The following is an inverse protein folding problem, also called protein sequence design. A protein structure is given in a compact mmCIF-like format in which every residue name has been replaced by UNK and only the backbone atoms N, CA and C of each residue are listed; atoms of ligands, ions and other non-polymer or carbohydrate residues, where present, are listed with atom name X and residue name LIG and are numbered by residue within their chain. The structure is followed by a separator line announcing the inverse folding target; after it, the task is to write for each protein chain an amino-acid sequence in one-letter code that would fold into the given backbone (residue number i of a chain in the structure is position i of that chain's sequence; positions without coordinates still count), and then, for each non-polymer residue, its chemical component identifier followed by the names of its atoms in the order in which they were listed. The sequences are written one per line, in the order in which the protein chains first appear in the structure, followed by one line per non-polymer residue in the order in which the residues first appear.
data_IF_259224836523
#
_entry.id   IF_259224836523
#
_cell.length_a   1.000
_cell.length_b   1.000
_cell.length_c   1.000
_cell.angle_alpha   90.00
_cell.angle_beta   90.00
_cell.angle_gamma   90.00
#
_symmetry.space_group_name_H-M   'P 1'
#
loop_
_entity.id
_entity.type
_entity.pdbx_description
1 polymer ?
#
# COMPACT_ATOMS: atom_id res chain seq x y z
N UNK A 1 -8.27 10.16 4.42
CA UNK A 1 -8.86 8.67 5.39
C UNK A 1 -10.01 9.05 5.76
N UNK A 2 -10.70 8.34 5.77
CA UNK A 2 -12.71 8.02 6.00
C UNK A 2 -12.44 7.81 7.75
N UNK A 3 -13.29 8.52 8.51
CA UNK A 3 -13.76 7.99 9.79
C UNK A 3 -13.90 6.17 10.22
N UNK A 4 -14.22 6.28 11.32
CA UNK A 4 -13.95 5.00 11.46
C UNK A 4 -13.14 4.15 12.01
N UNK A 5 -13.23 2.08 12.26
CA UNK A 5 -12.16 1.43 12.46
C UNK A 5 -11.41 1.16 10.79
N UNK A 6 -10.57 0.97 11.01
CA UNK A 6 -9.58 0.17 9.58
C UNK A 6 -10.00 -1.46 9.61
N UNK A 7 -10.54 -1.98 10.33
CA UNK A 7 -11.27 -3.68 10.48
C UNK A 7 -12.33 -3.40 10.17
N UNK A 8 -13.06 -4.19 8.92
CA UNK A 8 -14.04 -4.68 8.57
C UNK A 8 -14.72 -6.32 8.90
N UNK A 9 -15.51 -6.74 9.61
CA UNK A 9 -15.78 -8.10 10.16
C UNK A 9 -16.41 -8.60 8.91
N UNK A 10 -16.34 -9.92 8.04
CA UNK A 10 -17.11 -10.33 7.46
C UNK A 10 -17.13 -11.83 7.65
N UNK A 11 -18.60 -11.91 7.99
CA UNK A 11 -19.28 -13.13 8.33
C UNK A 11 -18.65 -14.94 7.77
N UNK A 12 -18.95 -14.64 6.63
CA UNK A 12 -18.34 -15.60 5.58
C UNK A 12 -17.16 -16.22 5.93
N UNK A 13 -15.90 -15.40 6.42
CA UNK A 13 -14.96 -15.73 6.82
C UNK A 13 -14.81 -16.15 8.40
N UNK A 14 -15.92 -15.32 9.19
CA UNK A 14 -15.69 -15.25 10.70
C UNK A 14 -14.15 -14.29 10.94
N UNK A 15 -13.31 -13.77 10.13
CA UNK A 15 -12.12 -12.50 10.01
C UNK A 15 -12.81 -11.54 10.00
N UNK A 16 -11.55 -10.57 10.11
CA UNK A 16 -12.01 -9.11 10.10
C UNK A 16 -11.27 -8.87 8.56
N UNK A 17 -11.17 -7.60 7.99
CA UNK A 17 -10.13 -7.50 6.91
C UNK A 17 -9.67 -6.48 7.28
N UNK A 18 -8.56 -5.85 7.02
CA UNK A 18 -7.71 -4.19 6.57
C UNK A 18 -8.17 -3.83 5.76
N UNK A 19 -8.46 -2.52 5.86
CA UNK A 19 -8.88 -1.25 4.79
C UNK A 19 -8.39 -0.09 5.17
N UNK A 20 -7.61 0.49 4.23
CA UNK A 20 -6.93 2.11 5.46
C UNK A 20 -8.34 3.37 4.69
N UNK A 21 -8.75 3.06 3.78
CA UNK A 21 -9.83 4.12 3.30
C UNK A 21 -10.85 3.78 3.35
N UNK A 22 -11.57 3.18 2.42
CA UNK A 22 -12.96 2.53 2.06
C UNK A 22 -12.95 0.97 2.73
N UNK A 23 -14.10 0.54 2.93
CA UNK A 23 -14.80 -0.71 3.37
C UNK A 23 -14.63 -1.45 1.85
N UNK A 24 -15.11 -0.65 0.61
CA UNK A 24 -14.84 -0.88 -0.38
C UNK A 24 -13.59 -1.15 -0.82
N UNK A 25 -12.08 -0.99 -0.13
CA UNK A 25 -10.90 -0.89 -0.87
C UNK A 25 -10.01 -1.50 0.29
N UNK A 26 -10.07 -2.90 0.36
CA UNK A 26 -9.55 -3.83 1.19
C UNK A 26 -8.12 -3.97 0.68
N UNK A 27 -7.16 -3.70 1.50
CA UNK A 27 -5.43 -4.16 1.25
C UNK A 27 -5.12 -5.19 0.92
N UNK A 28 -4.24 -4.84 0.00
CA UNK A 28 -3.27 -5.73 -0.84
C UNK A 28 -2.47 -6.22 0.06
N UNK A 29 -1.92 -7.42 0.89
CA UNK A 29 -1.08 -8.15 1.91
C UNK A 29 0.25 -8.31 0.93
N UNK A 30 1.46 -6.71 0.66
CA UNK A 30 2.39 -6.93 0.25
C UNK A 30 3.47 -8.01 0.33
N UNK A 31 3.17 -8.47 1.71
CA UNK A 31 4.19 -9.63 2.68
C UNK A 31 4.11 -11.08 1.49
N UNK A 32 2.83 -10.83 0.95
CA UNK A 32 2.57 -12.28 0.06
C UNK A 32 3.67 -11.69 -1.29
N UNK A 33 4.28 -12.93 -1.55
CA UNK A 33 5.35 -12.87 -2.77
C UNK A 33 4.28 -12.75 -3.78
N UNK A 34 3.06 -13.72 -3.82
CA UNK A 34 2.11 -13.71 -4.93
C UNK A 34 1.77 -12.13 -5.05
N UNK A 35 1.34 -11.33 -4.76
CA UNK A 35 0.76 -10.09 -5.00
C UNK A 35 1.66 -9.21 -5.29
N UNK A 36 3.39 -9.65 -4.70
CA UNK A 36 4.34 -8.81 -5.42
C UNK A 36 4.35 -8.84 -6.46
N UNK A 37 4.43 -10.09 -7.21
CA UNK A 37 4.11 -10.55 -8.88
C UNK A 37 3.02 -9.94 -9.09
N UNK A 38 2.15 -9.91 -8.95
CA UNK A 38 0.78 -9.90 -9.56
C UNK A 38 1.05 -8.45 -9.85
N UNK A 39 1.07 -7.77 -8.88
CA UNK A 39 1.39 -6.22 -9.28
C UNK A 39 2.50 -5.75 -10.10
N UNK A 40 4.10 -6.67 -10.09
CA UNK A 40 4.90 -6.35 -11.10
C UNK A 40 4.46 -6.63 -12.59
N UNK A 41 3.32 -7.60 -12.57
CA UNK A 41 2.81 -7.64 -14.21
C UNK A 41 1.41 -7.12 -14.61
N UNK A 42 1.28 -6.38 -13.45
CA UNK A 42 0.10 -5.21 -13.93
C UNK A 42 0.98 -4.25 -14.20
N UNK A 43 2.21 -3.73 -13.88
CA UNK A 43 3.14 -2.60 -14.64
C UNK A 43 3.52 -3.01 -16.19
N UNK A 44 4.23 -4.28 -16.11
CA UNK A 44 4.52 -4.73 -17.52
C UNK A 44 3.62 -4.62 -18.55
N UNK A 45 2.21 -5.15 -17.74
CA UNK A 45 0.97 -5.31 -18.76
C UNK A 45 0.53 -3.19 -19.68
N UNK A 46 1.23 -2.84 -18.82
CA UNK A 46 0.90 -1.46 -18.92
C UNK A 46 1.85 -0.39 -20.11
N UNK A 47 2.97 -1.20 -19.37
CA UNK A 47 4.01 -0.66 -20.44
C UNK A 47 4.22 -1.50 -21.61
N UNK A 48 3.70 -2.51 -21.75
CA UNK A 48 3.29 -3.53 -22.74
C UNK A 48 2.38 -2.30 -24.01
N UNK A 49 1.76 -2.38 -23.08
CA UNK A 49 0.59 -0.67 -24.06
C UNK A 49 1.21 0.05 -24.41
N UNK A 50 2.45 0.32 -24.11
CA UNK A 50 3.16 1.77 -24.15
C UNK A 50 3.01 2.99 -23.50
N UNK A 51 2.94 3.02 -22.15
CA UNK A 51 2.53 3.93 -21.22
C UNK A 51 3.98 4.31 -21.17
N UNK A 52 4.60 5.45 -20.62
CA UNK A 52 5.60 5.96 -20.77
C UNK A 52 6.05 6.03 -19.07
N UNK A 53 5.03 6.06 -17.98
CA UNK A 53 5.03 5.77 -16.54
C UNK A 53 4.07 5.52 -15.76
N UNK A 54 4.22 5.52 -14.59
CA UNK A 54 3.57 5.67 -13.47
C UNK A 54 3.36 6.52 -12.33
N UNK A 55 2.39 7.06 -11.55
CA UNK A 55 2.20 7.75 -10.73
C UNK A 55 1.74 6.79 -9.35
N UNK A 56 2.55 6.01 -8.46
CA UNK A 56 2.13 5.22 -7.54
C UNK A 56 1.14 6.19 -6.64
N UNK A 57 -0.21 6.09 -6.24
CA UNK A 57 -1.10 6.77 -5.45
C UNK A 57 -0.61 5.88 -3.99
N UNK A 58 -1.05 6.46 -2.70
CA UNK A 58 -0.93 5.96 -1.78
C UNK A 58 0.02 5.18 -1.17
N UNK A 59 1.65 5.39 -1.47
CA UNK A 59 2.72 4.59 -1.53
C UNK A 59 3.12 4.53 -0.68
N UNK A 60 2.97 5.60 0.85
CA UNK A 60 3.11 5.45 1.90
C UNK A 60 3.00 4.05 2.68
N UNK A 61 1.97 3.42 2.07
CA UNK A 61 0.94 2.96 3.26
C UNK A 61 0.75 1.12 2.36
N UNK A 62 1.95 1.00 2.10
CA UNK A 62 2.13 -0.39 1.45
C UNK A 62 2.25 -1.37 2.52
N UNK A 63 2.36 -1.65 3.81
CA UNK A 63 2.77 -2.60 4.58
C UNK A 63 2.38 -1.78 6.20
N UNK A 64 2.28 -2.56 6.68
CA UNK A 64 1.43 -2.47 8.17
C UNK A 64 2.52 -3.43 8.87
N UNK A 65 2.87 -3.22 10.33
CA UNK A 65 3.11 -4.12 11.11
C UNK A 65 2.41 -5.38 11.50
N UNK A 66 3.43 -6.04 11.12
CA UNK A 66 3.12 -7.41 11.28
C UNK A 66 2.69 -7.68 12.24
N UNK A 67 2.77 -7.69 13.73
CA UNK A 67 2.28 -8.15 14.90
C UNK A 67 0.98 -7.54 15.29
N UNK A 68 0.65 -6.67 14.46
CA UNK A 68 -0.47 -6.01 14.48
C UNK A 68 -0.95 -5.11 15.89
N UNK A 69 -0.11 -4.60 16.01
CA UNK A 69 0.09 -3.69 17.66
C UNK A 69 -0.49 -2.72 17.53
N UNK A 70 -1.33 -2.18 18.90
CA UNK A 70 -2.35 -1.25 19.18
C UNK A 70 -0.91 0.28 19.14
N UNK A 71 -1.59 1.14 17.65
CA UNK A 71 -0.80 2.10 17.73
C UNK A 71 -0.87 3.26 18.93
N UNK A 72 -0.02 4.06 18.77
CA UNK A 72 0.04 4.91 20.44
C UNK A 72 -0.91 6.14 19.70
N UNK A 73 -1.41 6.68 20.73
CA UNK A 73 -1.81 8.21 20.68
C UNK A 73 -0.95 8.97 19.86
N UNK A 74 -1.54 9.87 18.99
CA UNK A 74 -0.61 10.82 18.09
C UNK A 74 -0.22 12.14 18.83
N UNK A 75 0.99 12.70 19.02
CA UNK A 75 1.14 13.97 19.92
C UNK A 75 0.17 15.24 20.11
N UNK A 76 -1.38 15.04 18.74
CA UNK A 76 -2.14 16.42 18.85
C UNK A 76 -3.52 15.35 19.41
N UNK A 77 -3.84 14.43 19.40
CA UNK A 77 -4.68 13.29 20.14
C UNK A 77 -6.42 14.04 20.63
N UNK A 78 -5.53 15.06 21.65
CA UNK A 78 -6.95 15.70 22.27
C UNK A 78 -7.30 16.55 21.34
N UNK A 79 -7.23 16.81 20.28
CA UNK A 79 -8.08 17.25 19.44
C UNK A 79 -8.86 16.68 18.53
N UNK A 80 -8.70 16.02 18.59
CA UNK A 80 -9.35 14.76 17.56
C UNK A 80 -10.12 13.45 18.28
N UNK A 81 -10.98 13.17 18.24
CA UNK A 81 -12.12 11.86 18.66
C UNK A 81 -11.55 10.96 18.08
N UNK A 82 -11.94 9.40 19.31
CA UNK A 82 -11.59 8.40 19.06
C UNK A 82 -11.19 7.65 17.89
N UNK A 83 -12.28 7.63 16.93
CA UNK A 83 -12.53 7.45 15.47
C UNK A 83 -12.08 8.31 14.43
N UNK A 84 -11.19 9.34 14.85
CA UNK A 84 -10.90 10.35 13.84
C UNK A 84 -9.27 10.10 13.17
N UNK A 85 -8.67 9.68 12.08
CA UNK A 85 -7.45 9.62 11.59
C UNK A 85 -6.46 10.16 12.18
N UNK A 86 -6.45 11.62 12.83
CA UNK A 86 -5.55 11.88 13.12
C UNK A 86 -5.44 11.74 14.91
N UNK A 87 -6.37 11.17 15.13
CA UNK A 87 -6.18 11.03 16.97
C UNK A 87 -5.27 9.80 17.51
N UNK A 88 -4.80 8.67 16.54
CA UNK A 88 -3.73 7.82 16.35
C UNK A 88 -2.21 8.03 15.36
N UNK A 89 -0.99 7.93 15.93
CA UNK A 89 0.35 7.78 15.67
C UNK A 89 0.07 6.70 14.54
N UNK A 90 0.55 7.34 13.05
CA UNK A 90 0.56 6.00 12.47
C UNK A 90 2.17 5.14 12.24
N UNK A 91 3.14 5.25 12.67
CA UNK A 91 4.46 4.67 12.74
C UNK A 91 4.32 3.03 12.32
N UNK A 92 2.94 2.22 12.61
CA UNK A 92 3.02 1.09 12.36
C UNK A 92 2.16 0.73 11.47
N UNK A 93 1.62 1.49 10.61
CA UNK A 93 0.69 1.80 8.62
C UNK A 93 1.39 2.38 8.00
N UNK A 94 2.22 3.43 8.18
CA UNK A 94 2.52 4.47 7.38
C UNK A 94 4.45 4.69 7.31
N UNK A 95 4.73 5.17 5.88
CA UNK A 95 6.04 4.97 6.42
C UNK A 95 7.32 3.32 6.45
N UNK A 96 6.53 2.38 6.89
CA UNK A 96 7.73 1.79 7.23
C UNK A 96 8.45 0.88 6.18
N UNK A 97 9.76 0.74 6.40
CA UNK A 97 10.80 0.54 5.61
C UNK A 97 10.77 -0.30 4.38
N UNK A 98 10.37 -1.40 4.45
CA UNK A 98 9.72 -1.89 3.22
C UNK A 98 8.76 -1.58 1.95
N UNK A 99 8.40 -0.68 2.19
CA UNK A 99 7.40 0.24 1.47
C UNK A 99 8.75 0.99 0.71
N UNK A 100 10.11 1.28 0.76
CA UNK A 100 11.20 1.36 -0.10
C UNK A 100 11.22 0.29 -0.81
N UNK A 101 11.52 -0.59 -0.33
CA UNK A 101 12.19 -1.59 -0.78
C UNK A 101 11.37 -1.88 -1.84
N UNK A 102 9.83 -2.06 -1.66
CA UNK A 102 9.28 -2.42 -2.84
C UNK A 102 8.94 -1.15 -3.85
N UNK A 103 9.26 -0.07 -3.38
CA UNK A 103 9.29 1.31 -4.62
C UNK A 103 10.51 0.90 -5.15
N UNK A 104 11.71 0.42 -4.78
CA UNK A 104 13.08 -0.06 -5.66
C UNK A 104 12.96 -1.37 -6.52
N UNK A 105 12.13 -2.35 -6.17
CA UNK A 105 11.87 -3.18 -6.76
C UNK A 105 11.31 -2.89 -8.01
N UNK A 106 10.09 -2.13 -7.61
CA UNK A 106 9.50 -1.44 -9.40
C UNK A 106 10.34 -0.39 -10.01
N UNK A 107 11.16 0.63 -9.21
CA UNK A 107 11.83 1.08 -10.28
C UNK A 107 13.06 0.39 -11.24
N UNK A 108 13.43 -0.86 -10.76
CA UNK A 108 14.51 -1.78 -11.17
C UNK A 108 13.46 -2.70 -11.95
N UNK A 109 12.77 -2.89 -12.05
CA UNK A 109 11.54 -3.52 -12.98
C UNK A 109 11.86 -2.47 -13.84
N UNK A 110 11.17 -1.16 -14.04
CA UNK A 110 10.92 -0.51 -15.05
C UNK A 110 12.25 -0.47 -16.01
N UNK A 111 13.53 -0.04 -15.06
CA UNK A 111 15.00 -0.07 -15.70
C UNK A 111 15.54 -1.16 -16.42
N UNK A 112 15.04 -2.11 -16.08
CA UNK A 112 15.33 -3.83 -16.49
C UNK A 112 14.33 -3.85 -18.13
N UNK A 113 12.77 -3.33 -17.68
CA UNK A 113 12.30 -2.76 -19.09
C UNK A 113 12.55 -2.22 -20.19
N UNK A 114 13.14 -1.04 -19.94
CA UNK A 114 13.10 0.32 -20.78
C UNK A 114 14.86 -0.37 -21.32
N UNK A 115 15.96 -1.37 -20.46
CA UNK A 115 17.14 -2.08 -21.37
C UNK A 115 16.59 -2.80 -22.38
N UNK A 116 15.92 -3.58 -21.99
CA UNK A 116 14.95 -5.09 -22.83
C UNK A 116 14.15 -4.48 -24.01
N UNK A 117 13.30 -3.63 -23.95
CA UNK A 117 12.46 -2.85 -25.12
C UNK A 117 12.38 -1.51 -25.59
N UNK A 118 12.91 -1.11 -24.78
CA UNK A 118 13.52 0.56 -25.12
C UNK A 118 14.15 0.70 -26.28
N UNK A 119 13.75 1.34 -27.58
CA UNK A 119 14.14 1.66 -28.75
C UNK A 119 14.49 3.06 -28.37
N UNK A 120 15.36 4.05 -29.60
CA UNK A 120 15.66 5.45 -29.89
C UNK A 120 14.44 6.50 -29.57
N UNK A 121 13.38 6.01 -28.74
CA UNK A 121 12.10 6.88 -29.16
C UNK A 121 11.40 6.27 -28.17
N UNK A 122 12.15 5.97 -26.63
CA UNK A 122 11.72 5.68 -25.53
C UNK A 122 12.68 5.87 -24.26
#
# INVERSE_FOLDING_TARGET
MFKYSTWEYVAERDQFYYHLFTTAQPELNFRNPKVVQEMKDVLIFWLDKGVDGFRIDAAPFLFEDAAFRDAPLSDNHEKYKPYEYMYLSRIYIKDLPETYDMIYQWRELLDNYKKQKGGNTR
#
